data_IF_563501038006
#
_entry.id   IF_563501038006
#
_cell.length_a   1.000
_cell.length_b   1.000
_cell.length_c   1.000
_cell.angle_alpha   90.00
_cell.angle_beta   90.00
_cell.angle_gamma   90.00
#
_symmetry.space_group_name_H-M   'P 1'
#
loop_
_entity.id
_entity.type
_entity.pdbx_description
1 polymer ?
#
# COMPACT_ATOMS: atom_id res chain seq x y z
N UNK A 1 -21.30 -9.10 -2.39
CA UNK A 1 -20.40 -9.95 -1.73
C UNK A 1 -19.12 -8.48 -1.94
N UNK A 2 -19.46 -7.23 -2.04
CA UNK A 2 -19.20 -5.95 -1.52
C UNK A 2 -18.41 -5.86 -0.66
N UNK A 3 -19.29 -6.48 0.45
CA UNK A 3 -18.73 -6.57 1.74
C UNK A 3 -17.79 -7.47 2.28
N UNK A 4 -17.99 -8.61 1.89
CA UNK A 4 -17.00 -9.66 1.67
C UNK A 4 -15.33 -9.00 1.59
N UNK A 5 -15.49 -8.72 0.12
CA UNK A 5 -14.51 -7.37 -0.33
C UNK A 5 -13.62 -6.56 0.63
N UNK A 6 -14.27 -5.81 1.46
CA UNK A 6 -14.03 -4.60 2.60
C UNK A 6 -13.93 -5.24 3.52
N UNK A 7 -14.44 -6.37 4.03
CA UNK A 7 -13.92 -7.82 5.43
C UNK A 7 -12.49 -8.17 4.84
N UNK A 8 -12.18 -8.34 4.22
CA UNK A 8 -10.99 -9.07 3.17
C UNK A 8 -9.87 -7.86 3.22
N UNK A 9 -10.52 -6.29 2.69
CA UNK A 9 -9.52 -5.47 3.13
C UNK A 9 -8.90 -5.13 4.67
N UNK A 10 -10.30 -5.33 5.03
CA UNK A 10 -9.88 -4.90 6.62
C UNK A 10 -8.94 -5.98 7.23
N UNK A 11 -9.32 -7.61 7.27
CA UNK A 11 -8.05 -8.43 7.49
C UNK A 11 -7.40 -8.50 6.80
N UNK A 12 -6.54 -7.65 6.08
CA UNK A 12 -5.23 -7.12 5.60
C UNK A 12 -4.70 -6.58 6.16
N UNK A 13 -5.20 -5.38 7.64
CA UNK A 13 -4.76 -4.36 8.44
C UNK A 13 -5.28 -3.28 7.58
N UNK A 14 -5.74 -3.16 6.31
CA UNK A 14 -6.10 -1.74 5.63
C UNK A 14 -7.41 -1.11 6.39
N UNK A 15 -6.90 0.02 6.89
CA UNK A 15 -8.12 1.08 7.58
C UNK A 15 -8.53 2.16 6.93
N UNK A 16 -7.44 3.02 5.75
CA UNK A 16 -7.88 3.87 5.14
C UNK A 16 -7.91 3.51 3.74
N UNK A 17 -8.68 3.21 2.96
CA UNK A 17 -9.09 2.93 1.67
C UNK A 17 -9.38 4.42 0.72
N UNK A 18 -8.64 5.14 -0.07
CA UNK A 18 -7.92 5.88 -0.81
C UNK A 18 -8.64 5.90 -2.44
N UNK A 19 -9.56 6.59 -2.90
CA UNK A 19 -9.70 6.43 -4.31
C UNK A 19 -10.72 7.45 -5.18
N UNK A 20 -10.56 7.17 -6.22
CA UNK A 20 -12.25 8.01 -6.70
C UNK A 20 -13.39 6.77 -7.80
N UNK A 21 -14.09 6.27 -6.96
CA UNK A 21 -15.36 5.57 -7.58
C UNK A 21 -15.67 5.98 -8.60
N UNK A 22 -16.06 5.02 -9.05
CA UNK A 22 -17.21 5.56 -10.78
C UNK A 22 -17.89 3.84 -10.84
N UNK A 23 -19.01 3.77 -11.55
CA UNK A 23 -19.98 2.80 -11.83
C UNK A 23 -19.68 1.55 -11.44
N UNK A 24 -18.53 1.16 -12.20
CA UNK A 24 -17.87 -0.17 -12.12
C UNK A 24 -17.31 -1.23 -10.61
N UNK A 25 -16.79 0.69 -9.91
CA UNK A 25 -16.17 0.04 -8.44
C UNK A 25 -17.30 0.45 -7.35
N UNK A 26 -18.10 0.85 -7.40
CA UNK A 26 -19.37 1.56 -6.30
C UNK A 26 -19.66 0.70 -5.43
N UNK A 27 -20.37 -0.39 -5.81
CA UNK A 27 -20.85 -1.13 -4.53
C UNK A 27 -19.55 -1.56 -3.82
N UNK A 28 -18.34 -1.85 -3.93
CA UNK A 28 -17.28 -1.61 -2.96
C UNK A 28 -17.18 -0.44 -2.34
N UNK A 29 -17.09 0.72 -3.30
CA UNK A 29 -17.39 1.87 -2.46
C UNK A 29 -18.01 2.04 -0.93
N UNK A 30 -19.49 1.91 -1.40
CA UNK A 30 -20.78 1.82 -0.62
C UNK A 30 -20.59 0.99 0.45
N UNK A 31 -19.90 -0.24 0.14
CA UNK A 31 -19.89 -1.51 1.16
C UNK A 31 -18.95 -0.75 2.04
N UNK A 32 -17.29 -0.20 1.88
CA UNK A 32 -16.75 0.28 2.44
C UNK A 32 -17.15 1.68 3.22
N UNK A 33 -18.35 2.72 2.74
CA UNK A 33 -18.58 3.42 3.61
C UNK A 33 -19.68 3.07 4.65
N UNK A 34 -19.92 2.02 4.73
CA UNK A 34 -21.20 1.37 5.93
C UNK A 34 -20.15 0.35 6.74
N UNK A 35 -18.66 0.44 6.57
CA UNK A 35 -18.07 -0.40 7.55
C UNK A 35 -17.12 0.05 8.32
N UNK A 36 -17.53 -0.52 9.91
CA UNK A 36 -16.87 0.38 10.54
C UNK A 36 -15.01 0.39 10.94
N UNK A 37 -14.43 -0.61 10.37
CA UNK A 37 -13.02 -0.70 10.30
C UNK A 37 -12.76 -0.07 8.86
N UNK A 38 -12.82 0.15 8.01
CA UNK A 38 -12.40 1.12 7.28
C UNK A 38 -12.90 2.48 6.71
N UNK A 39 -12.29 3.36 6.63
CA UNK A 39 -12.45 4.33 6.02
C UNK A 39 -11.99 5.04 4.54
N UNK A 40 -12.64 5.30 3.89
CA UNK A 40 -12.74 5.85 2.55
C UNK A 40 -12.58 7.33 2.75
N UNK A 41 -11.38 7.72 1.65
CA UNK A 41 -11.00 9.12 1.34
C UNK A 41 -11.33 9.20 0.18
N UNK A 42 -12.25 9.73 -0.85
CA UNK A 42 -12.22 10.65 -2.15
C UNK A 42 -11.15 11.57 -2.57
N UNK A 43 -9.83 11.29 -3.40
CA UNK A 43 -9.41 12.14 -4.09
C UNK A 43 -9.86 12.28 -5.32
N UNK A 44 -8.93 13.80 -5.69
CA UNK A 44 -9.95 14.64 -7.11
C UNK A 44 -9.44 13.34 -8.26
N UNK A 45 -7.93 12.40 -8.64
CA UNK A 45 -7.15 11.82 -9.33
C UNK A 45 -6.77 11.09 -8.73
N UNK A 46 -7.05 9.89 -9.62
CA UNK A 46 -6.44 8.07 -9.38
C UNK A 46 -5.08 8.05 -8.78
N UNK A 47 -3.99 9.03 -9.37
CA UNK A 47 -2.65 8.86 -9.29
C UNK A 47 -2.57 9.69 -7.89
N UNK A 48 -3.31 10.28 -7.62
CA UNK A 48 -3.01 10.99 -6.13
C UNK A 48 -3.66 10.16 -4.91
N UNK A 49 -4.77 9.43 -5.47
CA UNK A 49 -4.97 8.74 -4.76
C UNK A 49 -4.30 7.16 -4.12
N UNK A 50 -3.57 6.71 -5.36
CA UNK A 50 -2.34 5.56 -5.47
C UNK A 50 -0.89 6.43 -4.48
N UNK A 51 -0.76 7.56 -4.74
CA UNK A 51 0.21 8.02 -3.88
C UNK A 51 0.17 8.66 -2.84
N UNK A 52 -1.27 8.40 -2.04
CA UNK A 52 -1.72 8.65 -0.96
C UNK A 52 -1.54 6.91 -0.29
N UNK A 53 -2.12 6.42 -0.88
CA UNK A 53 -1.44 4.75 -0.43
C UNK A 53 -0.16 4.35 -0.26
N UNK A 54 0.48 4.51 -0.96
CA UNK A 54 1.91 4.53 -0.89
C UNK A 54 2.57 5.63 0.01
N UNK A 55 2.18 6.67 0.02
CA UNK A 55 3.06 6.97 1.16
C UNK A 55 2.25 6.49 2.94
N UNK A 56 0.71 6.50 2.65
CA UNK A 56 0.38 5.46 3.80
C UNK A 56 1.31 4.05 4.06
N UNK A 57 1.55 3.41 3.25
CA UNK A 57 2.08 1.92 3.54
C UNK A 57 3.61 2.66 4.04
N UNK A 58 4.34 3.20 3.57
CA UNK A 58 5.89 3.76 4.34
C UNK A 58 6.17 3.94 5.46
N UNK A 59 4.64 4.58 5.93
CA UNK A 59 4.63 5.60 6.94
C UNK A 59 4.27 4.14 8.39
N UNK A 60 3.15 3.14 8.00
CA UNK A 60 2.89 2.25 8.73
C UNK A 60 3.33 0.98 8.48
N UNK A 61 4.04 0.81 7.60
CA UNK A 61 4.61 -0.64 7.55
C UNK A 61 3.79 -1.06 7.00
N UNK A 62 3.04 -1.33 6.67
CA UNK A 62 1.79 -2.33 6.36
C UNK A 62 0.92 -2.07 5.32
N UNK A 63 0.01 -3.08 4.70
CA UNK A 63 -0.41 -2.95 3.18
C UNK A 63 -1.52 -1.73 3.42
N UNK A 64 -1.69 -1.12 2.02
CA UNK A 64 -2.66 -0.07 2.20
C UNK A 64 -3.35 -0.38 0.37
N UNK A 65 -4.68 0.54 0.65
CA UNK A 65 -5.19 -0.11 -0.41
C UNK A 65 -6.03 0.98 -1.18
N UNK A 66 -5.94 0.88 -2.79
CA UNK A 66 -6.11 2.37 -3.26
C UNK A 66 -7.77 1.27 -4.02
N UNK A 67 -8.79 2.30 -4.14
CA UNK A 67 -10.46 1.72 -4.95
C UNK A 67 -10.29 2.94 -6.13
N UNK A 68 -10.16 2.05 -7.23
CA UNK A 68 -10.72 3.12 -8.59
C UNK A 68 -11.94 2.33 -9.36
N UNK A 69 -12.62 2.91 -10.38
CA UNK A 69 -13.13 2.28 -11.80
C UNK A 69 -12.48 2.24 -12.76
N UNK A 70 -12.35 1.46 -13.49
CA UNK A 70 -12.25 0.74 -15.20
C UNK A 70 -12.10 2.24 -16.10
N UNK A 71 -11.97 1.91 -17.37
CA UNK A 71 -11.58 3.19 -18.11
C UNK A 71 -10.67 4.36 -17.55
N UNK A 72 -10.61 5.48 -17.56
CA UNK A 72 -9.48 6.33 -16.78
C UNK A 72 -9.01 6.09 -16.08
N UNK A 73 -9.99 5.91 -15.38
CA UNK A 73 -9.54 5.57 -13.80
C UNK A 73 -8.41 4.59 -13.33
N UNK A 74 -8.79 3.00 -14.44
CA UNK A 74 -7.21 2.50 -13.71
C UNK A 74 -6.70 2.77 -14.61
N UNK A 75 -6.30 3.37 -15.76
CA UNK A 75 -4.89 3.73 -16.51
C UNK A 75 -4.55 4.60 -15.61
N UNK A 76 -5.45 6.13 -15.17
CA UNK A 76 -4.45 7.07 -14.25
C UNK A 76 -3.71 6.86 -12.81
N UNK A 77 -4.12 5.39 -12.51
CA UNK A 77 -3.88 4.55 -11.59
C UNK A 77 -2.31 4.46 -11.72
N UNK A 78 -1.86 3.88 -12.94
CA UNK A 78 -0.39 2.73 -13.45
C UNK A 78 0.30 4.16 -13.20
N UNK A 79 0.62 5.00 -13.28
CA UNK A 79 2.04 5.45 -13.19
C UNK A 79 2.13 5.50 -11.29
N UNK A 80 1.10 5.41 -10.33
CA UNK A 80 1.13 5.56 -9.25
C UNK A 80 1.73 4.15 -8.48
N UNK A 81 0.73 3.01 -9.25
CA UNK A 81 1.49 1.68 -8.95
C UNK A 81 2.78 1.57 -9.20
N UNK A 82 3.35 2.18 -10.49
CA UNK A 82 4.55 1.87 -11.08
C UNK A 82 5.97 2.13 -9.94
N UNK A 83 5.57 3.48 -9.06
CA UNK A 83 6.61 4.35 -8.46
C UNK A 83 6.09 3.02 -7.17
N UNK A 84 5.21 2.56 -6.56
CA UNK A 84 5.09 1.66 -5.27
C UNK A 84 5.88 0.21 -5.89
N UNK A 85 5.58 -0.29 -7.44
CA UNK A 85 6.82 -1.45 -8.17
C UNK A 85 7.99 -1.34 -7.52
N UNK A 86 8.65 -0.15 -8.52
CA UNK A 86 9.77 0.12 -8.27
C UNK A 86 10.62 0.22 -6.63
N UNK A 87 9.52 0.94 -5.96
CA UNK A 87 10.35 1.45 -4.38
C UNK A 87 9.82 0.17 -3.70
N UNK A 88 9.32 -1.33 -3.84
CA UNK A 88 8.96 -2.00 -2.72
C UNK A 88 7.77 -2.00 -1.85
N UNK A 89 6.81 -1.37 -2.16
CA UNK A 89 5.72 -0.31 -1.32
C UNK A 89 4.10 -1.52 -1.44
N UNK A 90 3.83 -1.79 -0.55
CA UNK A 90 2.91 -2.96 -0.57
C UNK A 90 0.88 -2.18 -0.56
N UNK A 91 0.93 -2.12 -2.13
CA UNK A 91 -0.26 -0.66 -2.57
C UNK A 91 -1.05 -2.21 -2.88
N UNK A 92 -2.45 -2.28 -2.73
CA UNK A 92 -3.44 -3.37 -3.05
C UNK A 92 -4.20 -2.44 -4.04
N UNK A 93 -4.63 -2.66 -5.23
CA UNK A 93 -5.56 -1.78 -6.11
C UNK A 93 -6.53 -2.48 -5.77
N UNK A 94 -7.48 -2.05 -5.83
CA UNK A 94 -9.03 -2.99 -6.66
C UNK A 94 -9.94 -2.05 -7.66
N UNK A 95 -9.65 -2.75 -8.59
CA UNK A 95 -10.32 -1.49 -9.88
C UNK A 95 -11.46 -2.75 -10.01
N UNK A 96 -12.85 -1.94 -10.38
CA UNK A 96 -13.83 -1.97 -10.64
C UNK A 96 -13.84 -2.50 -12.49
N UNK A 97 -14.78 -3.27 -13.00
CA UNK A 97 -14.82 -3.74 -14.48
C UNK A 97 -15.89 -4.06 -14.45
N UNK A 98 -16.41 -3.34 -16.37
CA UNK A 98 -17.86 -3.36 -16.55
C UNK A 98 -17.99 -5.25 -16.27
N UNK A 99 -19.62 -5.54 -16.17
CA UNK A 99 -20.07 -6.90 -15.67
C UNK A 99 -20.24 -7.46 -17.09
N UNK A 100 -19.49 -8.74 -16.50
CA UNK A 100 -18.82 -9.84 -17.24
C UNK A 100 -19.73 -10.39 -18.05
N UNK A 101 -21.05 -10.27 -18.33
CA UNK A 101 -21.94 -10.08 -19.77
C UNK A 101 -22.24 -9.29 -21.01
N UNK A 102 -20.74 -8.18 -20.54
CA UNK A 102 -21.34 -6.86 -21.68
C UNK A 102 -19.64 -6.83 -22.07
N UNK A 103 -18.39 -7.59 -21.56
CA UNK A 103 -17.45 -7.58 -21.81
C UNK A 103 -17.19 -8.17 -23.39
N UNK A 104 -16.42 -7.46 -24.28
CA UNK A 104 -16.59 -7.41 -25.57
C UNK A 104 -17.81 -7.15 -26.07
N UNK A 105 -18.85 -6.58 -25.68
CA UNK A 105 -20.13 -6.40 -26.57
C UNK A 105 -20.63 -4.78 -26.20
N UNK A 106 -19.87 -3.85 -26.04
CA UNK A 106 -19.76 -2.60 -25.77
C UNK A 106 -20.00 -1.54 -24.19
N UNK A 107 -19.69 -2.65 -23.34
CA UNK A 107 -19.69 -2.48 -22.00
C UNK A 107 -18.73 -0.89 -21.87
N UNK A 108 -19.75 0.03 -20.82
CA UNK A 108 -19.19 0.92 -20.69
C UNK A 108 -17.81 0.70 -19.90
N UNK A 109 -16.66 1.43 -20.48
CA UNK A 109 -15.66 1.73 -19.98
C UNK A 109 -14.77 -0.53 -19.90
N UNK A 110 -15.09 -0.76 -20.85
CA UNK A 110 -14.69 -2.04 -21.00
C UNK A 110 -12.88 -2.17 -21.77
N UNK A 111 -12.39 -3.09 -20.97
CA UNK A 111 -10.78 -3.06 -20.70
C UNK A 111 -10.36 -4.65 -20.51
N UNK A 112 -11.31 -5.69 -20.98
CA UNK A 112 -10.58 -7.14 -20.76
C UNK A 112 -10.89 -7.88 -21.89
N UNK A 113 -11.46 -6.70 -23.35
CA UNK A 113 -11.32 -7.74 -24.54
C UNK A 113 -10.84 -7.09 -25.37
N UNK A 114 -9.38 -7.69 -25.38
CA UNK A 114 -8.47 -7.37 -26.60
C UNK A 114 -8.30 -8.27 -27.72
N UNK A 115 -8.14 -7.78 -28.50
CA UNK A 115 -7.36 -6.06 -29.67
C UNK A 115 -8.68 -5.36 -29.50
N UNK A 116 -9.89 -5.81 -29.47
CA UNK A 116 -11.53 -4.45 -29.72
C UNK A 116 -11.47 -3.41 -28.37
N UNK A 117 -10.59 -3.91 -27.33
CA UNK A 117 -10.56 -3.12 -26.25
C UNK A 117 -9.12 -2.82 -25.88
N UNK A 118 -8.47 -2.01 -24.68
CA UNK A 118 -7.52 -1.82 -24.03
C UNK A 118 -6.99 -3.07 -23.36
N UNK A 119 -5.84 -3.64 -23.05
CA UNK A 119 -5.96 -4.93 -22.51
C UNK A 119 -5.49 -4.51 -20.95
N UNK A 120 -6.21 -3.87 -20.09
CA UNK A 120 -6.01 -3.65 -18.59
C UNK A 120 -5.06 -4.63 -18.01
N UNK A 121 -5.29 -5.75 -17.80
CA UNK A 121 -4.44 -7.03 -17.58
C UNK A 121 -2.80 -7.38 -17.61
N UNK A 122 -2.87 -7.06 -19.00
CA UNK A 122 -1.08 -6.69 -19.89
C UNK A 122 -0.70 -5.15 -19.25
N UNK A 123 -1.44 -4.43 -19.34
CA UNK A 123 -1.23 -3.04 -18.81
C UNK A 123 -0.30 -2.95 -17.02
N UNK A 124 -1.30 -3.48 -16.11
CA UNK A 124 -1.00 -4.10 -15.17
C UNK A 124 -0.37 -4.90 -14.43
N UNK A 125 0.12 -5.78 -15.41
CA UNK A 125 1.36 -6.57 -15.32
C UNK A 125 2.51 -6.42 -15.22
N UNK A 126 2.50 -5.08 -16.07
CA UNK A 126 4.31 -4.16 -15.91
C UNK A 126 4.76 -3.65 -14.73
N UNK A 127 3.22 -3.18 -13.93
CA UNK A 127 2.97 -2.18 -13.24
C UNK A 127 3.03 -2.55 -11.74
N UNK A 128 2.47 -4.16 -11.39
CA UNK A 128 2.34 -4.85 -10.15
C UNK A 128 2.87 -6.45 -10.20
N UNK A 129 2.95 -6.78 -8.93
CA UNK A 129 3.90 -7.88 -8.80
C UNK A 129 2.77 -9.22 -8.93
N UNK A 130 1.27 -8.73 -9.05
CA UNK A 130 0.04 -9.69 -9.43
C UNK A 130 -1.36 -8.96 -9.81
N UNK A 131 -1.62 -9.33 -10.72
CA UNK A 131 -2.84 -9.06 -11.28
C UNK A 131 -4.10 -10.25 -11.44
N UNK A 132 -5.32 -10.03 -10.67
CA UNK A 132 -6.34 -11.15 -11.03
C UNK A 132 -7.38 -10.42 -11.30
N UNK A 133 -8.32 -11.26 -12.35
CA UNK A 133 -9.10 -10.60 -12.61
C UNK A 133 -10.45 -11.56 -11.51
N UNK A 134 -11.55 -11.41 -10.77
CA UNK A 134 -12.20 -12.15 -10.10
C UNK A 134 -13.29 -12.62 -11.28
N UNK A 135 -13.12 -13.62 -11.90
CA UNK A 135 -14.30 -13.85 -12.53
C UNK A 135 -15.36 -14.62 -12.14
N UNK A 136 -15.46 -14.72 -11.46
CA UNK A 136 -16.42 -15.67 -10.29
C UNK A 136 -16.71 -15.06 -8.52
N UNK A 137 -17.84 -15.11 -7.67
CA UNK A 137 -17.69 -14.44 -6.67
C UNK A 137 -16.94 -15.57 -5.38
N UNK A 138 -17.15 -16.93 -6.19
CA UNK A 138 -16.61 -17.80 -4.99
C UNK A 138 -14.76 -17.81 -4.95
N UNK A 139 -14.69 -16.67 -5.96
CA UNK A 139 -12.93 -16.84 -6.31
C UNK A 139 -12.65 -15.02 -5.17
N UNK A 140 -13.28 -14.88 -4.72
CA UNK A 140 -12.71 -13.55 -3.92
C UNK A 140 -12.28 -13.76 -2.88
N UNK A 141 -12.32 -14.75 -1.92
CA UNK A 141 -11.20 -14.95 -1.00
C UNK A 141 -9.69 -15.74 -1.30
N UNK A 142 -9.84 -16.53 -2.74
CA UNK A 142 -8.54 -16.95 -3.38
C UNK A 142 -7.89 -16.19 -3.68
N UNK A 143 -8.49 -14.72 -4.29
CA UNK A 143 -7.88 -13.57 -5.16
C UNK A 143 -7.20 -12.71 -3.98
N UNK A 144 -7.67 -12.54 -2.58
CA UNK A 144 -7.38 -11.84 -1.74
C UNK A 144 -5.96 -12.27 -0.94
N UNK A 145 -5.96 -13.64 -1.38
CA UNK A 145 -4.77 -14.66 -0.93
C UNK A 145 -3.86 -14.37 -1.68
N UNK A 146 -4.24 -14.35 -2.96
CA UNK A 146 -3.04 -14.04 -4.10
C UNK A 146 -2.64 -12.88 -3.75
N UNK A 147 -3.05 -11.85 -3.95
CA UNK A 147 -2.88 -10.61 -4.02
C UNK A 147 -2.35 -10.52 -2.13
N UNK A 148 -2.44 -11.45 -1.12
CA UNK A 148 -1.84 -10.94 0.48
C UNK A 148 -0.16 -11.40 -0.27
N UNK A 149 0.22 -12.97 -0.50
CA UNK A 149 1.14 -13.31 -1.09
C UNK A 149 2.29 -12.15 -1.49
N UNK A 150 1.59 -11.70 -3.12
CA UNK A 150 2.37 -10.73 -2.96
C UNK A 150 2.93 -9.31 -2.59
N UNK A 151 1.67 -9.08 -1.49
CA UNK A 151 2.05 -8.09 -0.62
C UNK A 151 3.15 -8.20 0.22
N UNK A 152 2.71 -8.95 0.81
CA UNK A 152 3.54 -9.98 1.53
C UNK A 152 5.52 -9.60 1.53
N UNK A 153 5.70 -10.02 -0.06
CA UNK A 153 7.10 -9.64 -1.09
C UNK A 153 7.17 -7.77 -1.32
N UNK A 154 6.28 -7.15 -0.25
CA UNK A 154 6.60 -5.58 -0.53
C UNK A 154 6.29 -5.09 -2.21
N UNK A 155 5.11 -6.40 -2.72
CA UNK A 155 5.09 -5.34 -4.38
C UNK A 155 3.69 -5.12 -4.28
N UNK A 156 3.22 -4.25 -4.90
CA UNK A 156 1.46 -4.02 -5.18
C UNK A 156 1.17 -4.99 -5.83
N UNK A 157 0.23 -5.12 -5.96
CA UNK A 157 -0.83 -5.81 -6.30
C UNK A 157 -2.49 -5.77 -7.21
N UNK A 158 -3.12 -5.88 -8.09
CA UNK A 158 -4.40 -5.32 -8.42
C UNK A 158 -5.41 -6.54 -8.97
N UNK A 159 -6.55 -6.29 -8.21
CA UNK A 159 -7.30 -7.08 -8.28
C UNK A 159 -8.87 -6.87 -9.38
N UNK A 160 -9.39 -7.06 -10.12
CA UNK A 160 -10.12 -6.43 -11.22
C UNK A 160 -11.42 -7.45 -10.63
N UNK A 161 -12.18 -6.17 -10.49
CA UNK A 161 -13.61 -6.96 -9.92
C UNK A 161 -14.69 -6.80 -10.50
N UNK A 162 -15.24 -7.46 -11.60
CA UNK A 162 -16.47 -6.87 -12.54
C UNK A 162 -17.50 -6.47 -11.26
N UNK A 163 -18.39 -5.42 -12.09
CA UNK A 163 -19.31 -5.01 -10.96
C UNK A 163 -20.65 -6.03 -10.87
N UNK A 164 -20.77 -7.27 -11.86
CA UNK A 164 -21.48 -8.07 -11.46
C UNK A 164 -21.25 -9.03 -10.48
N UNK A 165 -20.12 -9.36 -10.56
CA UNK A 165 -19.51 -10.03 -9.16
C UNK A 165 -19.54 -9.11 -7.67
N UNK A 166 -19.25 -7.79 -7.44
CA UNK A 166 -19.69 -7.13 -6.55
C UNK A 166 -21.13 -7.19 -6.23
N UNK A 167 -21.95 -7.53 -7.00
CA UNK A 167 -23.08 -7.33 -6.79
C UNK A 167 -23.77 -8.83 -6.18
N UNK A 168 -23.50 -9.76 -6.23
CA UNK A 168 -23.39 -10.86 -5.95
C UNK A 168 -23.68 -11.09 -4.83
N UNK A 169 -24.40 -12.20 -4.56
CA UNK A 169 -24.52 -11.93 -2.74
C UNK A 169 -23.33 -13.44 -2.66
N UNK A 170 -23.07 -12.57 -1.32
CA UNK A 170 -22.06 -13.46 -0.83
C UNK A 170 -22.23 -14.99 0.27
N UNK A 171 -21.93 -15.73 0.20
CA UNK A 171 -22.16 -17.05 1.30
C UNK A 171 -22.64 -16.40 2.04
N UNK A 172 -23.14 -16.63 3.18
CA UNK A 172 -23.13 -16.41 4.42
C UNK A 172 -22.03 -16.90 5.63
N UNK A 173 -21.33 -16.57 5.52
CA UNK A 173 -20.15 -16.22 6.76
C UNK A 173 -20.67 -15.87 7.73
N UNK A 174 -20.71 -17.23 8.99
CA UNK A 174 -21.35 -17.20 10.07
C UNK A 174 -20.48 -16.15 10.78
N UNK A 175 -20.68 -14.88 10.86
CA UNK A 175 -20.04 -14.11 11.56
C UNK A 175 -19.29 -14.72 12.99
N UNK A 176 -18.70 -14.70 13.60
CA UNK A 176 -18.37 -15.08 14.93
C UNK A 176 -19.44 -14.07 15.84
N UNK A 177 -20.82 -15.07 16.34
CA UNK A 177 -21.72 -14.34 16.85
C UNK A 177 -20.93 -13.75 17.75
N UNK A 178 -20.20 -12.18 18.30
CA UNK A 178 -19.97 -11.71 19.37
C UNK A 178 -20.77 -12.33 20.83
N UNK A 179 -20.37 -13.61 21.53
CA UNK A 179 -20.86 -13.48 22.62
C UNK A 179 -20.84 -12.22 23.29
N UNK A 180 -22.23 -11.50 23.22
CA UNK A 180 -22.00 -10.56 24.33
C UNK A 180 -21.83 -11.38 25.49
N UNK A 181 -20.92 -10.75 26.38
CA UNK A 181 -20.86 -12.21 27.76
C UNK A 181 -21.97 -10.97 28.37
N UNK A 182 -22.95 -12.26 29.22
CA UNK A 182 -24.16 -11.96 30.07
C UNK A 182 -23.63 -11.91 31.05
N UNK A 183 -23.97 -10.22 31.45
CA UNK A 183 -23.44 -9.40 32.45
C UNK A 183 -22.98 -10.43 34.00
N UNK A 184 -22.00 -9.97 34.46
CA UNK A 184 -21.67 -11.14 35.60
C UNK A 184 -22.77 -10.58 36.57
N UNK A 185 -23.43 -11.99 37.15
CA UNK A 185 -24.55 -11.90 38.66
C UNK A 185 -23.44 -11.03 39.82
N UNK A 186 -24.50 -9.88 39.78
CA UNK A 186 -24.22 -9.26 40.97
C UNK A 186 -23.94 -9.97 42.42
N UNK A 187 -22.82 -10.25 42.74
CA UNK A 187 -22.56 -10.95 44.28
C UNK A 187 -21.96 -9.99 44.86
N UNK A 188 -23.46 -9.87 45.63
CA UNK A 188 -23.00 -8.98 47.05
C UNK A 188 -21.92 -9.63 47.87
N UNK A 189 -21.56 -8.67 48.32
CA UNK A 189 -19.96 -8.89 49.08
C UNK A 189 -20.19 -9.50 50.06
N UNK A 190 -18.62 -10.72 50.27
CA UNK A 190 -18.46 -10.97 51.80
C UNK A 190 -16.66 -10.50 51.43
N UNK A 191 -16.15 -10.25 52.51
CA UNK A 191 -14.43 -9.90 52.56
C UNK A 191 -13.86 -11.02 53.06
N UNK A 192 -12.64 -11.38 53.33
CA UNK A 192 -11.85 -12.02 53.67
C UNK A 192 -10.27 -11.94 53.15
N UNK A 193 -9.54 -11.60 53.85
CA UNK A 193 -8.08 -11.31 53.90
C UNK A 193 -7.35 -12.20 53.27
N UNK A 194 -6.23 -11.81 52.58
CA UNK A 194 -4.64 -11.78 52.80
C UNK A 194 -3.73 -12.82 52.18
N UNK A 195 -2.83 -12.09 50.85
CA UNK A 195 -1.31 -12.42 51.29
C UNK A 195 -0.71 -12.16 50.02
N UNK A 196 0.28 -11.82 50.14
CA UNK A 196 0.79 -10.87 48.20
C UNK A 196 2.11 -12.57 48.05
N UNK A 197 1.54 -12.54 46.38
CA UNK A 197 2.74 -13.45 45.64
C UNK A 197 3.39 -12.53 45.06
N UNK A 198 4.76 -12.76 45.01
CA UNK A 198 5.85 -12.56 44.30
C UNK A 198 6.38 -12.50 42.89
N UNK A 199 6.92 -11.08 42.44
CA UNK A 199 7.46 -11.34 41.02
C UNK A 199 8.11 -12.14 40.45
N UNK A 200 7.59 -12.65 39.26
CA UNK A 200 8.42 -13.74 38.46
C UNK A 200 8.96 -12.99 37.39
N UNK A 201 10.22 -13.03 37.37
CA UNK A 201 11.45 -11.94 36.14
C UNK A 201 11.65 -13.22 35.20
N UNK A 202 10.99 -12.70 33.64
CA UNK A 202 11.48 -13.21 32.53
C UNK A 202 12.96 -13.18 32.05
N UNK A 203 13.63 -14.14 31.71
CA UNK A 203 15.06 -13.71 31.23
C UNK A 203 14.82 -12.79 29.86
N UNK A 204 16.56 -12.35 29.70
CA UNK A 204 16.49 -11.48 28.61
C UNK A 204 16.67 -12.12 27.13
N UNK A 205 16.04 -11.56 26.03
CA UNK A 205 16.25 -11.65 24.68
C UNK A 205 17.35 -11.28 24.23
N UNK A 206 18.15 -11.71 23.28
CA UNK A 206 19.65 -11.84 23.50
C UNK A 206 19.41 -10.74 21.76
N UNK A 207 20.28 -9.38 22.42
CA UNK A 207 20.83 -8.88 21.05
C UNK A 207 20.47 -8.39 19.80
N UNK A 208 19.72 -7.10 19.52
CA UNK A 208 19.36 -6.58 18.08
C UNK A 208 20.23 -5.18 18.41
N UNK A 209 20.92 -4.54 17.52
CA UNK A 209 22.37 -3.24 18.22
C UNK A 209 21.22 -2.18 18.15
N UNK A 210 21.58 -1.46 19.12
CA UNK A 210 21.33 -0.11 19.45
C UNK A 210 22.60 0.76 18.74
N UNK A 211 22.05 1.86 18.20
CA UNK A 211 22.90 2.91 17.10
C UNK A 211 22.98 3.66 18.60
N UNK A 212 24.29 3.68 19.16
CA UNK A 212 24.36 4.65 19.91
C UNK A 212 24.89 5.54 19.16
N UNK A 213 24.70 7.14 19.68
CA UNK A 213 24.72 8.61 19.76
C UNK A 213 26.11 8.71 19.36
N UNK A 214 27.19 8.72 17.88
CA UNK A 214 28.66 9.29 17.92
C UNK A 214 28.51 11.05 18.31
N UNK A 215 29.42 11.67 18.80
CA UNK A 215 30.20 12.84 19.20
C UNK A 215 30.23 13.49 17.67
N UNK A 216 30.07 14.41 17.87
CA UNK A 216 30.48 15.48 16.26
C UNK A 216 31.88 16.16 16.46
N UNK A 217 32.70 15.63 15.32
CA UNK A 217 33.99 16.56 15.25
C UNK A 217 33.41 17.57 14.40
N UNK A 218 33.91 18.83 14.36
CA UNK A 218 34.08 19.83 13.14
C UNK A 218 35.13 19.88 12.62
N UNK A 219 35.02 19.61 10.72
CA UNK A 219 36.45 20.35 10.23
C UNK A 219 35.89 21.50 9.20
N UNK A 220 35.83 22.53 8.89
CA UNK A 220 35.61 23.18 7.79
C UNK A 220 36.34 22.86 6.74
N UNK A 221 35.14 22.98 6.06
CA UNK A 221 35.78 23.04 4.44
C UNK A 221 35.00 23.67 3.57
N UNK A 222 36.12 24.38 2.75
CA UNK A 222 35.40 26.21 2.35
C UNK A 222 34.30 25.46 0.72
N UNK A 223 33.21 26.01 0.55
CA UNK A 223 32.33 26.01 -0.33
C UNK A 223 32.76 27.11 -1.06
N UNK A 224 33.01 26.03 -2.92
CA UNK A 224 32.93 26.78 -4.00
C UNK A 224 31.81 27.31 -4.33
N UNK A 225 32.02 28.69 -5.32
CA UNK A 225 31.00 29.84 -5.82
C UNK A 225 30.89 28.83 -6.92
N UNK A 226 29.21 28.86 -6.99
CA UNK A 226 28.44 28.27 -7.83
C UNK A 226 27.34 29.65 -8.19
N UNK A 227 27.58 30.13 -9.63
CA UNK A 227 26.48 30.58 -10.79
C UNK A 227 25.29 31.36 -10.01
N UNK A 228 25.03 32.43 -10.30
CA UNK A 228 24.15 33.92 -9.51
C UNK A 228 22.89 33.62 -10.69
N UNK A 229 21.65 32.89 -9.75
CA UNK A 229 20.67 32.91 -9.95
C UNK A 229 20.19 34.11 -9.43
N UNK A 230 19.25 35.25 -10.35
CA UNK A 230 18.45 36.44 -9.28
C UNK A 230 17.66 35.57 -8.94
N UNK A 231 17.23 36.05 -7.55
CA UNK A 231 16.12 36.69 -6.84
C UNK A 231 16.60 38.03 -5.48
N UNK A 232 16.30 39.08 -5.78
CA UNK A 232 16.15 39.84 -4.58
C UNK A 232 14.76 39.62 -4.11
N UNK A 233 14.98 39.51 -2.77
CA UNK A 233 13.57 39.31 -1.68
C UNK A 233 13.96 39.23 -0.91
N UNK A 234 13.89 40.09 0.49
CA UNK A 234 13.91 39.64 2.10
C UNK A 234 15.03 39.25 2.66
N UNK A 235 16.18 40.23 3.14
CA UNK A 235 17.15 39.32 4.48
C UNK A 235 16.16 39.53 5.52
N UNK A 236 16.30 38.24 6.10
CA UNK A 236 15.83 38.07 7.87
C UNK A 236 16.75 37.46 8.79
N UNK A 237 17.52 38.22 9.34
CA UNK A 237 18.89 37.32 10.24
C UNK A 237 17.66 35.84 10.85
N UNK A 238 17.74 35.08 10.44
CA UNK A 238 17.55 33.49 10.62
C UNK A 238 18.52 32.68 10.15
N UNK A 239 19.11 31.82 11.79
CA UNK A 239 19.88 30.61 11.20
C UNK A 239 19.08 29.54 11.35
N UNK A 240 19.33 28.59 10.18
CA UNK A 240 18.44 27.63 9.45
C UNK A 240 19.56 26.21 9.94
N UNK A 241 19.43 25.80 10.80
CA UNK A 241 20.33 24.37 11.17
C UNK A 241 19.79 23.44 9.57
N UNK A 242 20.09 22.95 9.02
CA UNK A 242 19.60 22.16 8.07
C UNK A 242 20.63 21.01 8.51
N UNK A 243 20.09 19.46 8.57
CA UNK A 243 20.68 18.17 9.23
C UNK A 243 21.05 17.34 7.85
N UNK A 244 22.37 17.62 7.99
CA UNK A 244 23.29 17.28 7.08
C UNK A 244 22.79 15.25 6.96
N UNK A 245 21.83 14.51 6.54
CA UNK A 245 22.02 13.40 6.18
C UNK A 245 22.89 12.66 5.20
N UNK A 246 24.43 12.26 5.57
CA UNK A 246 25.13 11.77 5.00
C UNK A 246 24.47 10.30 4.56
N UNK A 247 23.84 10.19 3.41
CA UNK A 247 24.38 8.67 2.20
C UNK A 247 23.15 7.41 2.83
N UNK A 248 22.16 7.49 2.51
CA UNK A 248 21.80 6.75 2.00
C UNK A 248 21.81 5.79 0.91
N UNK A 249 22.57 4.77 0.25
CA UNK A 249 23.01 4.46 -0.60
C UNK A 249 22.25 3.83 -1.76
N UNK A 250 21.49 4.83 -2.67
CA UNK A 250 20.96 4.30 -3.59
C UNK A 250 21.64 3.99 -4.37
N UNK A 251 21.30 3.16 -5.70
CA UNK A 251 21.40 2.46 -6.69
C UNK A 251 21.59 2.69 -7.92
N UNK A 252 22.43 4.39 -7.58
CA UNK A 252 22.58 4.88 -8.44
C UNK A 252 23.96 5.82 -8.16
N UNK A 253 25.22 5.12 -8.79
CA UNK A 253 26.37 5.28 -8.50
C UNK A 253 26.98 6.43 -9.19
N UNK A 254 27.36 7.41 -8.07
CA UNK A 254 28.00 8.55 -8.15
C UNK A 254 29.41 8.15 -8.88
N UNK A 255 28.95 7.89 -9.97
CA UNK A 255 30.64 8.31 -10.95
C UNK A 255 31.42 9.30 -10.80
N UNK A 256 32.73 8.60 -9.94
CA UNK A 256 33.99 9.37 -9.82
C UNK A 256 34.58 9.62 -11.30
N UNK A 257 35.18 10.36 -12.02
CA UNK A 257 35.79 10.67 -13.03
C UNK A 257 36.76 9.22 -13.35
N UNK A 258 36.79 8.35 -14.55
CA UNK A 258 37.09 7.36 -14.31
C UNK A 258 38.87 7.19 -14.69
N UNK A 259 38.83 6.33 -13.76
CA UNK A 259 40.91 6.47 -14.19
C UNK A 259 41.55 6.03 -15.44
N UNK A 260 41.99 6.04 -16.33
CA UNK A 260 42.56 5.70 -17.57
C UNK A 260 42.24 3.82 -17.32
N UNK A 261 42.07 2.89 -18.23
CA UNK A 261 41.54 1.89 -18.66
C UNK A 261 43.34 1.36 -19.43
N UNK A 262 43.73 0.73 -18.12
CA UNK A 262 44.98 -0.25 -18.83
C UNK A 262 44.56 -1.66 -19.22
N UNK A 263 44.69 -1.96 -20.51
CA UNK A 263 44.11 -2.97 -21.19
C UNK A 263 45.02 -4.18 -20.80
N UNK A 264 44.61 -4.99 -19.80
CA UNK A 264 44.87 -6.63 -19.89
C UNK A 264 44.23 -7.05 -18.73
N UNK A 265 42.43 -7.31 -18.34
CA UNK A 265 42.08 -8.95 -17.95
C UNK A 265 40.35 -8.87 -18.01
N UNK A 266 40.83 -10.68 -18.83
CA UNK A 266 39.31 -10.82 -19.26
C UNK A 266 39.11 -11.70 -17.98
N UNK A 267 37.66 -11.14 -17.26
CA UNK A 267 36.75 -11.84 -16.09
C UNK A 267 36.27 -13.04 -16.69
N UNK A 268 36.34 -13.87 -16.26
CA UNK A 268 35.40 -15.32 -16.40
C UNK A 268 34.68 -15.29 -15.45
N UNK A 269 32.70 -15.36 -15.72
CA UNK A 269 32.18 -15.66 -14.90
C UNK A 269 32.13 -16.76 -14.67
N UNK A 270 31.81 -17.21 -13.32
CA UNK A 270 31.59 -19.25 -13.40
C UNK A 270 29.91 -19.10 -13.14
#
# INVERSE_FOLDING_TARGET
MAERIVERLAGLGVHTLFGVHGANAEDVFDAAVRHRGIRPVIAKHEFGAGAMADGLARISGGPTAVLTTSGGGALNLVPALGESYDSRVPVLAIIGSAPRATVGRGGFQDMLDPPDTIDLPAILSGVVGCCRIVDHPADVDAAFDEAAACLNRGMPAALVVPKDVQAAVAPDVLRPRVLTGSAPPTTTGESLAGRPSTAASRPPCRRCGSLERGRQLETRVPVGDGVPGRNEGARHPGHVLAPSVKGARTRQGCRAPSPRIDRTAVLIQE
#
